data_IF_092655748698
#
_entry.id   IF_092655748698
#
_cell.length_a   1.000
_cell.length_b   1.000
_cell.length_c   1.000
_cell.angle_alpha   90.00
_cell.angle_beta   90.00
_cell.angle_gamma   90.00
#
_symmetry.space_group_name_H-M   'P 1'
#
loop_
_entity.id
_entity.type
_entity.pdbx_description
1 polymer ?
#
# COMPACT_ATOMS: atom_id res chain seq x y z
N UNK A 1 -25.84 10.95 -8.56
CA UNK A 1 -25.55 10.01 -7.75
C UNK A 1 -24.44 9.56 -7.62
N UNK A 2 -23.56 10.19 -5.92
CA UNK A 2 -22.06 9.18 -5.94
C UNK A 2 -22.61 7.81 -6.27
N UNK A 3 -21.62 7.28 -7.04
CA UNK A 3 -21.41 6.00 -6.65
C UNK A 3 -21.21 5.13 -5.77
N UNK A 4 -22.05 4.44 -4.86
CA UNK A 4 -21.37 3.98 -3.81
C UNK A 4 -20.61 2.20 -3.72
N UNK A 5 -19.37 2.57 -3.49
CA UNK A 5 -18.71 1.29 -3.47
C UNK A 5 -19.35 0.40 -2.27
N UNK A 6 -19.98 -0.72 -2.50
CA UNK A 6 -19.88 -1.33 -1.52
C UNK A 6 -19.53 -2.96 -1.39
N UNK A 7 -18.51 -3.03 -0.46
CA UNK A 7 -18.23 -4.18 -0.21
C UNK A 7 -18.69 -5.30 0.08
N UNK A 8 -19.27 -6.75 0.12
CA UNK A 8 -19.65 -7.56 0.70
C UNK A 8 -18.88 -8.87 0.74
N UNK A 9 -18.58 -9.14 1.79
CA UNK A 9 -17.70 -10.18 2.47
C UNK A 9 -18.15 -11.54 1.62
N UNK A 10 -17.44 -12.55 0.69
CA UNK A 10 -17.37 -13.76 0.48
C UNK A 10 -16.69 -14.48 1.18
N UNK A 11 -17.55 -15.76 1.67
CA UNK A 11 -16.57 -16.86 1.60
C UNK A 11 -15.55 -17.78 0.82
N UNK A 12 -14.41 -17.18 0.73
CA UNK A 12 -13.04 -17.39 -0.23
C UNK A 12 -12.22 -18.48 0.45
N UNK A 13 -11.93 -19.48 -0.73
CA UNK A 13 -11.29 -20.45 -0.15
C UNK A 13 -9.53 -19.74 -0.81
N UNK A 14 -8.88 -20.31 -0.10
CA UNK A 14 -7.07 -20.37 -0.91
C UNK A 14 -6.81 -21.37 -2.14
N UNK A 15 -7.16 -20.70 -2.96
CA UNK A 15 -6.81 -21.77 -4.47
C UNK A 15 -4.91 -21.83 -4.74
N UNK A 16 -4.39 -21.47 -3.90
CA UNK A 16 -2.55 -21.56 -3.77
C UNK A 16 -2.19 -20.63 -4.64
N UNK A 17 -1.16 -20.65 -5.01
CA UNK A 17 -0.24 -19.56 -5.90
C UNK A 17 -0.24 -19.82 -7.39
N UNK A 18 -0.45 -18.89 -8.20
CA UNK A 18 -0.54 -18.88 -9.59
C UNK A 18 -0.05 -17.57 -10.32
N UNK A 19 1.44 -17.79 -10.90
CA UNK A 19 2.06 -16.66 -11.60
C UNK A 19 1.42 -16.36 -12.96
N UNK A 20 0.36 -17.08 -13.31
CA UNK A 20 -0.06 -16.56 -14.77
C UNK A 20 -1.76 -16.29 -14.32
N UNK A 21 -2.04 -15.77 -13.43
CA UNK A 21 -3.13 -15.37 -13.32
C UNK A 21 -3.23 -14.19 -14.19
N UNK A 22 -4.57 -14.43 -14.70
CA UNK A 22 -5.23 -12.64 -15.80
C UNK A 22 -5.70 -11.76 -14.75
N UNK A 23 -5.93 -10.88 -14.47
CA UNK A 23 -6.08 -9.49 -14.04
C UNK A 23 -7.77 -9.67 -14.39
N UNK A 24 -9.16 -9.52 -13.86
CA UNK A 24 -10.10 -9.24 -14.63
C UNK A 24 -10.03 -7.64 -14.49
N UNK A 25 -9.68 -6.97 -15.42
CA UNK A 25 -9.50 -5.64 -15.48
C UNK A 25 -11.07 -4.84 -15.14
N UNK A 26 -12.17 -5.46 -15.84
CA UNK A 26 -13.35 -4.63 -15.78
C UNK A 26 -13.82 -4.64 -14.04
N UNK A 27 -13.52 -5.93 -13.40
CA UNK A 27 -13.66 -5.78 -12.03
C UNK A 27 -12.39 -5.31 -11.33
N UNK A 28 -11.36 -4.76 -11.49
CA UNK A 28 -10.42 -3.91 -11.01
C UNK A 28 -10.79 -2.93 -11.21
N UNK A 29 -11.33 -1.93 -12.46
CA UNK A 29 -11.93 -0.82 -12.52
C UNK A 29 -13.01 -0.44 -11.26
N UNK A 30 -13.47 -1.29 -11.07
CA UNK A 30 -14.80 -1.30 -10.48
C UNK A 30 -14.68 -1.13 -9.28
N UNK A 31 -13.31 -1.45 -8.29
CA UNK A 31 -13.66 -1.19 -7.13
C UNK A 31 -12.48 0.44 -7.00
N UNK A 32 -12.73 1.37 -8.25
CA UNK A 32 -12.03 2.69 -8.17
C UNK A 32 -13.26 3.80 -8.52
N UNK A 33 -13.49 5.22 -7.65
CA UNK A 33 -14.05 5.89 -8.60
C UNK A 33 -12.81 6.16 -9.88
N UNK A 34 -14.23 6.33 -11.09
CA UNK A 34 -13.95 6.57 -11.93
C UNK A 34 -12.51 7.84 -12.80
N UNK A 35 -12.58 8.95 -11.47
CA UNK A 35 -11.01 9.82 -11.86
C UNK A 35 -10.22 8.90 -10.94
N UNK A 36 -10.44 8.66 -9.78
CA UNK A 36 -9.11 8.04 -9.21
C UNK A 36 -8.59 7.07 -9.88
N UNK A 37 -9.31 5.88 -10.80
CA UNK A 37 -8.98 5.07 -11.64
C UNK A 37 -7.72 5.75 -12.60
N UNK A 38 -8.40 6.96 -13.28
CA UNK A 38 -7.92 7.18 -14.76
C UNK A 38 -6.48 8.10 -13.79
N UNK A 39 -6.49 8.59 -12.41
CA UNK A 39 -5.26 9.59 -12.32
C UNK A 39 -4.30 8.24 -11.67
N UNK A 40 -4.62 7.50 -11.86
CA UNK A 40 -3.34 6.42 -11.21
C UNK A 40 -2.02 6.38 -12.74
N UNK A 41 -2.62 6.55 -13.91
CA UNK A 41 -1.79 6.67 -14.75
C UNK A 41 -0.83 7.68 -14.98
N UNK A 42 -0.78 8.78 -13.88
CA UNK A 42 0.03 9.67 -13.70
C UNK A 42 1.25 9.16 -12.88
N UNK A 43 0.66 8.06 -12.34
CA UNK A 43 2.14 7.66 -11.41
C UNK A 43 3.42 6.86 -12.61
N UNK A 44 2.94 6.70 -14.14
CA UNK A 44 3.74 6.28 -14.69
C UNK A 44 4.97 7.06 -15.16
N UNK A 45 4.51 8.81 -14.72
CA UNK A 45 5.45 10.02 -14.79
C UNK A 45 6.66 10.10 -13.96
N UNK A 46 6.59 9.65 -12.76
CA UNK A 46 7.37 9.56 -11.91
C UNK A 46 8.40 8.58 -11.81
N UNK A 47 9.80 8.85 -11.83
CA UNK A 47 10.92 8.22 -11.64
C UNK A 47 11.24 8.18 -9.77
N UNK A 48 11.48 6.90 -9.10
CA UNK A 48 12.26 7.36 -7.94
C UNK A 48 13.34 6.06 -8.24
N UNK A 49 14.72 6.91 -7.83
CA UNK A 49 16.12 6.45 -7.46
C UNK A 49 15.54 5.35 -6.52
N UNK A 50 15.33 4.16 -7.05
CA UNK A 50 15.04 2.95 -6.00
C UNK A 50 15.61 1.56 -6.63
N UNK A 51 16.60 1.10 -5.96
CA UNK A 51 17.27 -0.08 -6.66
C UNK A 51 17.08 -1.25 -5.88
N UNK A 52 16.43 -1.62 -5.09
CA UNK A 52 16.03 -2.85 -4.74
C UNK A 52 14.83 -3.56 -5.39
N UNK A 53 14.83 -4.88 -5.58
CA UNK A 53 14.16 -5.52 -5.87
C UNK A 53 13.29 -6.82 -5.28
N UNK A 54 13.47 -6.27 -3.87
CA UNK A 54 12.43 -7.15 -2.67
C UNK A 54 12.71 -5.37 -1.66
N UNK A 55 11.19 -5.54 -1.01
CA UNK A 55 10.79 -4.53 -0.18
C UNK A 55 10.21 -5.27 1.00
N UNK A 56 9.82 -4.36 2.05
CA UNK A 56 8.61 -4.55 2.98
C UNK A 56 8.19 -3.22 2.66
N UNK A 57 6.70 -2.99 2.48
CA UNK A 57 6.16 -2.20 2.75
C UNK A 57 5.10 -2.17 3.92
N UNK A 58 4.92 -0.96 4.62
CA UNK A 58 3.91 -0.77 5.78
C UNK A 58 2.61 0.13 5.29
N UNK A 59 1.71 -0.36 6.02
CA UNK A 59 0.46 0.65 5.29
C UNK A 59 -0.74 0.32 6.56
N UNK A 60 -0.63 1.55 7.50
CA UNK A 60 -1.44 1.63 8.22
C UNK A 60 -2.76 1.91 8.07
N UNK A 61 -3.69 1.63 8.74
CA UNK A 61 -4.91 2.28 8.69
C UNK A 61 -5.80 1.96 6.84
N UNK A 62 -5.06 0.55 6.53
CA UNK A 62 -5.45 -0.09 4.96
C UNK A 62 -7.07 -0.28 4.89
N UNK A 63 -7.97 -0.68 5.64
CA UNK A 63 -9.10 -1.05 5.92
C UNK A 63 -9.26 -2.30 4.42
N UNK A 64 -9.45 -2.33 3.87
CA UNK A 64 -9.70 -3.12 2.56
C UNK A 64 -9.04 -2.97 1.62
N UNK A 65 -8.26 -1.70 1.78
CA UNK A 65 -7.57 -1.26 0.17
C UNK A 65 -6.33 -2.33 0.30
N UNK A 66 -6.04 -3.22 -0.71
CA UNK A 66 -4.87 -3.66 -1.13
C UNK A 66 -4.33 -3.59 -2.32
N UNK A 67 -5.29 -2.74 -3.48
CA UNK A 67 -5.07 -2.34 -4.48
C UNK A 67 -4.66 -0.89 -5.24
N UNK A 68 -4.48 0.00 -4.01
CA UNK A 68 -4.20 0.89 -4.48
C UNK A 68 -2.26 0.64 -4.02
N UNK A 69 -1.79 -0.09 -2.79
CA UNK A 69 -0.50 -0.31 -2.92
C UNK A 69 -0.13 -1.41 -3.91
N UNK A 70 -1.08 -2.22 -4.29
CA UNK A 70 -0.37 -2.73 -5.47
C UNK A 70 -0.24 -2.04 -6.96
N UNK A 71 -0.69 -1.39 -7.11
CA UNK A 71 -1.01 -0.33 -9.03
C UNK A 71 0.28 0.19 -8.10
N UNK A 72 0.39 0.75 -7.35
CA UNK A 72 1.61 1.45 -6.80
C UNK A 72 2.73 0.94 -6.56
N UNK A 73 3.20 -0.20 -6.77
CA UNK A 73 4.01 -1.11 -6.85
C UNK A 73 4.50 -0.85 -7.65
N UNK A 74 3.56 -1.76 -9.25
CA UNK A 74 3.91 -1.75 -10.04
C UNK A 74 4.30 -0.46 -10.91
N UNK A 75 3.55 0.45 -10.84
CA UNK A 75 4.37 1.72 -11.70
C UNK A 75 5.18 2.11 -11.15
N UNK A 76 5.69 2.59 -9.79
CA UNK A 76 6.61 3.34 -9.22
C UNK A 76 7.92 2.35 -8.99
N UNK A 77 7.86 1.09 -8.92
CA UNK A 77 8.70 0.34 -8.82
C UNK A 77 8.82 -1.41 -9.42
N UNK A 78 8.65 -1.01 -11.09
CA UNK A 78 8.67 -1.92 -11.77
C UNK A 78 9.69 -3.17 -11.62
N UNK A 79 10.85 -2.95 -11.41
CA UNK A 79 12.32 -3.84 -11.00
C UNK A 79 11.69 -5.02 -9.66
N UNK A 80 10.70 -4.06 -9.00
CA UNK A 80 10.21 -5.29 -8.23
C UNK A 80 10.06 -6.47 -8.44
N UNK A 81 10.56 -7.69 -7.65
CA UNK A 81 10.54 -9.12 -8.13
C UNK A 81 9.70 -9.68 -6.50
N UNK A 82 9.80 -9.49 -5.35
CA UNK A 82 8.86 -9.32 -3.94
C UNK A 82 8.78 -8.65 -3.38
N UNK A 83 7.62 -8.38 -3.06
CA UNK A 83 7.22 -7.43 -2.18
C UNK A 83 6.42 -8.30 -0.48
N UNK A 84 6.60 -7.62 0.54
CA UNK A 84 6.08 -7.99 1.40
C UNK A 84 5.91 -6.85 2.29
N UNK A 85 4.11 -7.04 2.57
CA UNK A 85 3.36 -5.98 2.78
C UNK A 85 3.23 -6.44 4.18
N UNK A 86 2.75 -5.44 5.35
CA UNK A 86 2.37 -5.62 6.71
C UNK A 86 1.03 -4.55 6.63
N UNK A 87 0.07 -4.85 6.36
CA UNK A 87 -1.13 -4.46 6.73
C UNK A 87 -1.68 -4.27 8.43
N UNK A 88 -1.94 -3.26 9.00
CA UNK A 88 -2.06 -3.01 10.33
C UNK A 88 -3.64 -2.32 10.02
N UNK A 89 -4.36 -2.62 10.75
CA UNK A 89 -6.07 -2.04 11.13
C UNK A 89 -6.19 -2.34 11.85
N UNK A 90 -7.37 -1.81 12.65
CA UNK A 90 -8.01 -2.49 13.81
C UNK A 90 -9.53 -3.22 13.79
N UNK A 91 -9.78 -3.07 12.73
CA UNK A 91 -10.96 -3.98 12.35
C UNK A 91 -10.31 -5.28 10.72
N UNK A 92 -10.59 -6.18 11.51
CA UNK A 92 -10.86 -7.89 10.90
C UNK A 92 -10.99 -7.57 8.91
N UNK A 93 -10.38 -6.83 8.96
CA UNK A 93 -10.59 -6.58 7.02
C UNK A 93 -9.83 -7.73 6.02
N UNK A 94 -9.09 -8.95 6.45
CA UNK A 94 -8.27 -9.80 5.80
C UNK A 94 -9.52 -10.69 4.85
N UNK A 95 -10.70 -11.10 5.31
CA UNK A 95 -12.21 -11.90 4.57
C UNK A 95 -12.05 -10.82 3.81
N UNK A 96 -12.17 -9.76 3.76
CA UNK A 96 -12.75 -8.73 2.62
C UNK A 96 -11.74 -8.26 1.37
N UNK A 97 -10.21 -8.64 2.00
CA UNK A 97 -9.25 -8.18 1.07
C UNK A 97 -8.67 -10.07 0.30
N UNK A 98 -9.10 -10.90 0.76
CA UNK A 98 -9.66 -12.07 -0.26
C UNK A 98 -10.61 -11.91 -1.28
N UNK A 99 -11.51 -11.66 -0.65
CA UNK A 99 -13.19 -11.48 -1.58
C UNK A 99 -12.36 -10.70 -2.73
N UNK A 100 -11.81 -9.13 -2.55
CA UNK A 100 -11.29 -8.19 -3.23
C UNK A 100 -10.43 -9.29 -4.44
N UNK A 101 -9.31 -9.89 -3.95
CA UNK A 101 -8.32 -10.45 -5.20
C UNK A 101 -9.16 -11.50 -5.85
N UNK A 102 -10.15 -12.34 -5.12
CA UNK A 102 -10.46 -13.36 -5.91
C UNK A 102 -11.44 -12.82 -7.05
N UNK A 103 -12.16 -11.95 -6.76
CA UNK A 103 -13.08 -11.25 -8.10
C UNK A 103 -11.94 -10.26 -9.01
N UNK A 104 -10.89 -10.11 -8.87
CA UNK A 104 -10.66 -9.51 -9.44
C UNK A 104 -9.36 -10.92 -10.63
N UNK A 105 -9.76 -12.12 -10.09
CA UNK A 105 -9.01 -12.72 -10.19
C UNK A 105 -7.84 -13.55 -9.69
N UNK A 106 -6.74 -13.14 -8.83
CA UNK A 106 -5.90 -13.41 -8.27
C UNK A 106 -6.05 -14.49 -7.35
N UNK A 107 -5.76 -15.72 -7.45
CA UNK A 107 -5.29 -16.91 -6.57
C UNK A 107 -4.31 -16.45 -5.03
N UNK A 108 -4.51 -17.18 -4.16
CA UNK A 108 -4.01 -16.80 -3.14
C UNK A 108 -3.34 -18.19 -2.07
N UNK A 109 -2.39 -18.23 -1.88
CA UNK A 109 -2.31 -19.08 -0.51
C UNK A 109 -1.87 -18.82 0.82
N UNK A 110 -2.53 -19.61 1.95
CA UNK A 110 -2.81 -18.76 2.91
C UNK A 110 -2.10 -19.35 4.46
N UNK A 111 -1.16 -18.80 5.33
CA UNK A 111 -1.08 -19.47 6.13
C UNK A 111 -1.09 -18.53 7.84
N UNK A 112 -2.41 -18.99 8.51
CA UNK A 112 -2.38 -17.94 9.43
C UNK A 112 -3.30 -16.60 8.95
N UNK A 113 -2.18 -15.44 9.47
CA UNK A 113 -2.35 -14.33 9.35
C UNK A 113 -1.81 -13.30 8.05
N UNK A 114 -1.56 -14.65 7.20
CA UNK A 114 -0.36 -14.32 6.35
C UNK A 114 -1.48 -14.87 4.74
N UNK A 115 -1.51 -14.09 3.62
CA UNK A 115 -1.49 -14.61 2.48
C UNK A 115 -0.48 -14.61 1.58
N UNK A 116 -0.20 -15.14 0.65
CA UNK A 116 0.68 -15.17 -0.85
C UNK A 116 -0.01 -15.26 -1.96
N UNK A 117 0.39 -14.63 -2.98
CA UNK A 117 -0.49 -14.59 -3.91
C UNK A 117 0.55 -13.45 -5.31
N UNK A 118 0.41 -13.92 -6.49
CA UNK A 118 1.63 -13.29 -7.68
C UNK A 118 0.31 -12.36 -7.99
N UNK A 119 1.04 -10.72 -8.03
CA UNK A 119 0.50 -9.38 -8.50
C UNK A 119 1.43 -9.06 -9.84
N UNK A 120 0.45 -9.06 -11.39
CA UNK A 120 1.86 -8.88 -12.40
C UNK A 120 3.45 -9.61 -12.17
N UNK A 121 3.52 -11.24 -11.85
CA UNK A 121 4.43 -11.98 -11.81
C UNK A 121 5.35 -11.63 -10.49
N UNK A 122 4.77 -10.43 -9.83
CA UNK A 122 5.80 -10.03 -8.16
C UNK A 122 4.97 -11.29 -7.60
N UNK A 123 6.03 -11.63 -6.50
CA UNK A 123 5.01 -12.61 -5.65
C UNK A 123 5.29 -11.18 -4.23
N UNK A 124 3.85 -11.23 -3.71
CA UNK A 124 3.22 -10.28 -2.80
C UNK A 124 3.25 -11.64 -1.33
N UNK A 125 3.58 -10.95 -0.50
CA UNK A 125 3.31 -11.40 0.96
C UNK A 125 2.54 -10.65 1.67
N UNK A 126 1.61 -10.73 2.22
CA UNK A 126 0.82 -9.98 2.67
C UNK A 126 0.68 -10.20 4.32
N UNK A 127 0.96 -9.80 4.87
CA UNK A 127 0.59 -9.88 6.86
C UNK A 127 -0.45 -9.15 7.25
N UNK A 128 -1.31 -9.52 7.58
CA UNK A 128 -2.49 -8.63 8.66
C UNK A 128 -2.45 -8.35 10.01
N UNK A 129 -2.09 -7.68 10.82
CA UNK A 129 -2.15 -7.08 11.82
C UNK A 129 -3.30 -6.14 12.03
N UNK A 130 -3.87 -7.29 13.02
CA UNK A 130 -5.50 -6.79 13.43
C UNK A 130 -5.39 -6.20 14.97
N UNK A 131 -4.45 -5.30 15.08
CA UNK A 131 -4.08 -3.84 16.06
C UNK A 131 -4.42 -2.63 15.93
N UNK A 132 -4.30 -1.62 16.43
CA UNK A 132 -3.83 -0.62 16.27
C UNK A 132 -2.56 -0.40 15.87
N UNK A 133 -2.06 0.60 15.38
CA UNK A 133 -0.77 1.43 14.92
C UNK A 133 0.34 2.10 16.36
N UNK A 134 -0.77 2.48 16.94
CA UNK A 134 0.19 2.51 18.60
C UNK A 134 0.44 1.93 19.43
N UNK A 135 -0.23 0.68 19.17
CA UNK A 135 0.20 -0.61 19.83
C UNK A 135 1.45 -1.77 18.99
N UNK A 136 1.64 -1.25 17.94
CA UNK A 136 2.18 -2.06 17.06
C UNK A 136 3.78 -1.32 16.88
N UNK A 137 4.10 -0.33 17.06
CA UNK A 137 5.39 0.53 16.66
C UNK A 137 5.81 -0.26 17.91
N UNK A 138 6.47 -0.62 18.52
CA UNK A 138 7.64 -1.68 19.74
C UNK A 138 7.69 -3.03 18.73
N UNK A 139 7.09 -3.54 17.94
CA UNK A 139 6.71 -4.77 17.34
C UNK A 139 7.24 -4.50 15.89
N UNK A 140 7.28 -3.52 15.31
CA UNK A 140 7.21 -2.88 13.78
C UNK A 140 9.25 -3.15 13.46
N UNK A 141 8.92 -3.77 12.60
CA UNK A 141 10.38 -4.11 11.70
C UNK A 141 10.49 -2.99 11.00
N UNK A 142 11.96 -2.47 10.29
CA UNK A 142 12.13 -2.05 9.61
C UNK A 142 11.60 -1.92 8.00
N UNK A 143 11.20 -1.34 7.22
CA UNK A 143 10.57 -0.72 6.15
C UNK A 143 11.30 -0.44 5.09
N UNK A 144 11.15 -0.45 3.54
CA UNK A 144 11.47 0.24 2.81
C UNK A 144 10.11 1.10 2.37
N UNK A 145 9.05 1.04 2.40
CA UNK A 145 8.12 1.90 1.92
C UNK A 145 6.86 2.27 3.10
N UNK A 146 6.99 3.18 3.34
CA UNK A 146 5.85 3.50 3.75
C UNK A 146 4.78 3.92 2.87
N UNK A 147 3.32 3.75 2.97
CA UNK A 147 2.09 3.62 2.27
C UNK A 147 1.07 4.19 2.89
N UNK A 148 0.22 5.44 2.45
CA UNK A 148 -1.07 5.91 3.37
C UNK A 148 -1.95 6.23 1.93
N UNK A 149 -3.08 6.24 2.08
CA UNK A 149 -4.06 6.59 1.52
C UNK A 149 -5.28 7.28 2.24
N UNK A 150 -5.59 8.38 1.94
CA UNK A 150 -7.05 8.79 1.90
C UNK A 150 -6.86 9.59 3.84
N UNK A 151 -6.38 8.62 4.85
CA UNK A 151 -7.04 9.17 6.22
C UNK A 151 -5.43 10.18 7.10
N UNK A 152 -5.67 11.13 7.21
CA UNK A 152 -5.02 11.52 8.38
C UNK A 152 -5.32 11.50 9.41
N UNK A 153 -6.42 10.25 9.73
CA UNK A 153 -6.46 10.38 11.48
C UNK A 153 -5.58 9.76 12.27
N UNK A 154 -4.31 9.01 11.72
CA UNK A 154 -3.22 8.96 12.50
C UNK A 154 -2.43 9.99 13.11
N UNK A 155 -1.98 10.49 11.84
CA UNK A 155 -1.44 11.62 12.43
C UNK A 155 -1.47 13.01 13.19
N UNK A 156 -3.14 12.97 13.09
CA UNK A 156 -4.07 14.18 13.81
C UNK A 156 -4.23 13.69 15.36
N UNK A 157 -3.82 12.06 15.98
CA UNK A 157 -3.99 11.69 16.96
C UNK A 157 -3.17 11.03 17.56
N UNK A 158 -2.41 10.64 16.77
CA UNK A 158 -1.05 10.47 17.70
C UNK A 158 -0.24 10.97 17.44
N UNK A 159 0.42 11.25 18.61
CA UNK A 159 1.78 11.82 19.09
C UNK A 159 2.97 11.48 18.58
N UNK A 160 3.38 12.59 18.08
CA UNK A 160 5.12 12.11 17.08
C UNK A 160 5.18 10.59 16.03
N UNK A 161 3.64 10.64 15.66
CA UNK A 161 2.93 9.47 14.05
C UNK A 161 4.49 9.56 13.64
N UNK A 162 4.73 10.84 12.72
CA UNK A 162 5.35 11.04 11.98
C UNK A 162 7.24 10.47 11.95
N UNK A 163 7.69 10.99 13.10
CA UNK A 163 8.99 11.06 13.72
C UNK A 163 9.36 9.20 14.12
N UNK A 164 8.01 8.42 14.77
CA UNK A 164 7.52 7.19 14.58
C UNK A 164 8.10 6.18 13.80
N UNK A 165 7.29 6.65 12.17
CA UNK A 165 7.24 6.56 11.13
C UNK A 165 9.02 6.30 10.42
N UNK A 166 9.53 7.88 10.35
CA UNK A 166 10.82 7.51 9.68
C UNK A 166 11.50 7.11 10.37
N UNK A 167 11.58 6.45 11.87
CA UNK A 167 12.15 6.25 12.75
C UNK A 167 12.47 4.50 12.25
N UNK A 168 11.81 3.60 11.54
CA UNK A 168 12.11 2.74 11.04
C UNK A 168 11.63 2.75 9.59
N UNK A 169 11.66 3.67 8.99
CA UNK A 169 11.98 4.08 7.40
C UNK A 169 13.52 3.54 7.44
N UNK A 170 13.75 2.65 6.20
CA UNK A 170 15.12 2.38 6.37
C UNK A 170 15.81 3.50 5.48
N UNK A 171 16.96 3.69 5.71
CA UNK A 171 17.59 4.24 4.29
C UNK A 171 17.26 4.41 2.94
N UNK A 172 17.29 5.20 2.27
CA UNK A 172 16.72 5.58 0.98
C UNK A 172 15.67 5.03 0.67
N UNK A 173 14.40 4.94 1.76
CA UNK A 173 13.16 4.42 1.89
C UNK A 173 12.10 5.46 1.75
N UNK A 174 10.88 5.12 0.68
CA UNK A 174 10.15 6.04 0.56
C UNK A 174 8.71 6.22 1.15
N UNK A 175 8.35 7.19 1.53
CA UNK A 175 7.19 7.79 2.00
C UNK A 175 6.65 7.98 0.62
N UNK A 176 4.96 7.43 1.02
CA UNK A 176 4.05 7.58 -0.12
C UNK A 176 2.97 8.00 0.31
N UNK A 177 2.25 9.13 0.66
CA UNK A 177 1.19 9.65 1.97
C UNK A 177 -0.03 10.36 0.64
N UNK A 178 -0.68 10.45 0.88
CA UNK A 178 -1.97 10.49 0.19
C UNK A 178 -2.35 12.19 1.01
N UNK A 179 -2.02 12.69 1.98
CA UNK A 179 -2.59 13.76 3.17
C UNK A 179 -1.09 14.13 3.38
N UNK A 180 0.09 13.87 3.24
CA UNK A 180 1.54 14.95 3.13
C UNK A 180 1.77 14.39 4.64
N UNK A 181 3.20 14.74 4.76
CA UNK A 181 3.97 14.53 5.79
C UNK A 181 5.02 15.73 6.08
N UNK A 182 5.33 15.83 7.69
CA UNK A 182 5.64 17.20 7.47
C UNK A 182 7.21 16.99 8.28
N UNK A 183 8.03 17.73 7.44
CA UNK A 183 8.79 17.36 6.31
C UNK A 183 10.50 17.71 7.35
N UNK A 184 10.95 16.74 7.81
CA UNK A 184 12.35 16.35 8.64
C UNK A 184 13.17 15.63 7.75
N UNK A 185 14.05 15.87 6.84
CA UNK A 185 15.03 14.95 6.17
C UNK A 185 14.08 14.45 4.72
N UNK A 186 13.01 14.35 4.31
CA UNK A 186 12.90 13.75 2.89
C UNK A 186 13.07 14.68 2.10
N UNK A 187 14.10 14.41 0.99
CA UNK A 187 13.53 14.70 -0.45
C UNK A 187 12.55 14.74 -1.07
N UNK A 188 11.44 15.42 -1.14
CA UNK A 188 10.02 15.50 -2.14
C UNK A 188 10.23 15.01 -3.43
N UNK A 189 9.72 14.06 -4.51
CA UNK A 189 9.25 13.94 -5.63
C UNK A 189 8.19 14.66 -6.17
N UNK A 190 8.69 15.77 -7.14
CA UNK A 190 7.08 16.39 -7.67
C UNK A 190 6.05 15.21 -8.05
N UNK A 191 5.05 15.28 -7.65
CA UNK A 191 3.71 14.65 -8.04
C UNK A 191 2.45 15.45 -8.18
N UNK A 192 1.65 14.79 -9.67
CA UNK A 192 0.50 15.66 -9.72
C UNK A 192 -0.37 15.38 -8.50
N UNK A 193 -1.26 16.80 -8.53
CA UNK A 193 -2.05 16.44 -7.08
C UNK A 193 -3.26 15.96 -7.46
N UNK A 194 -3.76 15.70 -8.37
CA UNK A 194 -5.04 14.36 -9.08
C UNK A 194 -4.46 13.42 -8.73
N UNK A 195 -3.37 13.26 -8.36
CA UNK A 195 -3.23 11.78 -7.38
C UNK A 195 -3.69 11.98 -5.92
N UNK A 196 -4.48 12.84 -5.68
CA UNK A 196 -4.87 12.95 -4.35
C UNK A 196 -5.84 13.63 -3.55
N UNK A 197 -6.67 13.02 -3.37
CA UNK A 197 -8.20 13.09 -3.01
C UNK A 197 -7.70 14.84 -1.96
N UNK A 198 -7.38 15.45 -1.19
CA UNK A 198 -6.72 16.57 -0.67
C UNK A 198 -5.78 17.15 -0.90
N UNK A 199 -4.91 16.78 -2.57
CA UNK A 199 -4.04 17.75 -2.87
C UNK A 199 -2.91 17.97 -2.35
N UNK A 200 -2.66 16.50 -1.31
CA UNK A 200 -1.36 17.31 -0.58
C UNK A 200 -0.86 15.79 -0.71
N UNK A 201 -0.75 15.36 -1.45
CA UNK A 201 0.10 13.78 -1.78
C UNK A 201 1.41 14.52 -2.06
N UNK A 202 2.50 13.40 -0.88
CA UNK A 202 3.60 13.40 -1.48
C UNK A 202 4.25 12.08 -1.75
N UNK A 203 5.29 12.10 -2.35
CA UNK A 203 6.49 10.91 -2.43
C UNK A 203 7.68 11.58 -1.65
N UNK A 204 8.10 10.77 -0.76
CA UNK A 204 9.32 11.69 -0.07
C UNK A 204 10.32 10.20 0.01
N UNK A 205 11.75 10.78 0.05
CA UNK A 205 12.91 9.89 -0.49
C UNK A 205 13.81 10.29 1.21
N UNK A 206 13.79 8.97 2.03
CA UNK A 206 14.83 9.52 3.01
C UNK A 206 16.12 9.42 2.81
N UNK A 207 16.70 10.54 2.96
CA UNK A 207 18.26 10.75 2.39
C UNK A 207 18.86 10.28 3.52
N UNK A 208 19.80 9.12 2.90
CA UNK A 208 21.36 8.93 4.10
C UNK A 208 21.87 9.78 4.93
N UNK A 209 22.16 9.72 6.17
CA UNK A 209 22.72 11.03 7.39
C UNK A 209 24.32 10.69 7.07
N UNK A 210 25.03 11.30 5.70
CA UNK A 210 26.03 11.44 5.43
C UNK A 210 26.89 11.98 6.59
N UNK A 211 27.25 10.71 7.49
CA UNK A 211 28.52 11.18 8.48
C UNK A 211 29.49 12.28 8.27
#
# INVERSE_FOLDING_TARGET
MPNLIIYEEKKVEAKGLNSNNKINQEKLKSYFFEDDYQNLELLNKISIPFEKTEISLLYPGCGTDILFPLIYLDKLFPQLNKANLTFVDEDNNLGMIKTILDEVGISFSEDKSQIQFHWNHKLITLTFVMKKIENHFSELQSYDIYFEKAFRIMRDYIFDYENKILSKLNENGVIISDTGFENQNLKQITVSKELSSYKEMIIGLKKEIKN
#
